data_IF_346411576630
#
_entry.id   IF_346411576630
#
_cell.length_a   1.000
_cell.length_b   1.000
_cell.length_c   1.000
_cell.angle_alpha   90.00
_cell.angle_beta   90.00
_cell.angle_gamma   90.00
#
_symmetry.space_group_name_H-M   'P 1'
#
loop_
_entity.id
_entity.type
_entity.pdbx_description
1 polymer ?
#
# COMPACT_ATOMS: atom_id res chain seq x y z
N UNK A 1 -8.80 -24.75 26.83
CA UNK A 1 -10.23 -25.29 26.37
C UNK A 1 -10.40 -24.48 24.93
N UNK A 2 -10.55 -24.84 23.33
CA UNK A 2 -10.75 -23.87 22.70
C UNK A 2 -12.63 -24.46 22.41
N UNK A 3 -13.05 -22.83 22.05
CA UNK A 3 -14.72 -22.69 22.12
C UNK A 3 -14.78 -21.29 21.48
N UNK A 4 -16.34 -20.54 20.75
CA UNK A 4 -16.63 -20.88 19.55
C UNK A 4 -17.03 -20.15 19.04
N UNK A 5 -16.44 -19.44 18.08
CA UNK A 5 -17.24 -18.32 17.63
C UNK A 5 -17.43 -18.72 15.63
N UNK A 6 -18.02 -19.00 15.15
CA UNK A 6 -18.86 -19.13 13.70
C UNK A 6 -19.90 -18.27 13.32
N UNK A 7 -19.67 -17.80 12.17
CA UNK A 7 -20.88 -17.05 11.40
C UNK A 7 -21.07 -15.48 11.72
N UNK A 8 -19.77 -14.94 10.79
CA UNK A 8 -21.21 -14.05 9.78
C UNK A 8 -20.00 -14.47 8.20
N UNK A 9 -20.94 -15.68 7.90
CA UNK A 9 -20.64 -15.72 6.05
C UNK A 9 -21.49 -14.48 5.35
N UNK A 10 -20.44 -13.91 4.36
CA UNK A 10 -21.26 -13.20 3.17
C UNK A 10 -20.24 -12.92 2.47
N UNK A 11 -19.73 -13.64 1.69
CA UNK A 11 -19.12 -13.24 0.03
C UNK A 11 -19.44 -14.82 -0.42
N UNK A 12 -20.67 -13.98 -1.61
CA UNK A 12 -20.55 -15.65 -2.72
C UNK A 12 -19.69 -15.75 -3.43
N UNK A 13 -18.33 -15.64 -3.43
CA UNK A 13 -17.41 -16.06 -3.99
C UNK A 13 -16.39 -17.14 -3.75
N UNK A 14 -15.74 -18.00 -3.68
CA UNK A 14 -15.16 -18.90 -3.22
C UNK A 14 -13.58 -18.55 -3.82
N UNK A 15 -12.99 -17.76 -3.32
CA UNK A 15 -11.43 -17.80 -3.52
C UNK A 15 -10.55 -19.30 -3.46
N UNK A 16 -10.75 -19.79 -4.49
CA UNK A 16 -10.09 -21.71 -4.39
C UNK A 16 -8.64 -21.59 -4.34
N UNK A 17 -8.28 -20.37 -4.79
CA UNK A 17 -6.50 -20.15 -4.98
C UNK A 17 -5.98 -18.78 -4.30
N UNK A 18 -4.80 -18.88 -3.81
CA UNK A 18 -4.11 -17.35 -3.50
C UNK A 18 -2.90 -17.56 -4.80
N UNK A 19 -2.32 -16.52 -5.31
CA UNK A 19 -0.78 -16.73 -5.88
C UNK A 19 0.57 -15.69 -5.08
N UNK A 20 1.16 -16.95 -4.66
CA UNK A 20 2.06 -16.44 -4.08
C UNK A 20 3.21 -15.32 -4.77
N UNK A 21 3.88 -14.58 -4.75
CA UNK A 21 4.76 -13.84 -6.18
C UNK A 21 6.12 -13.18 -5.05
N UNK A 22 6.20 -13.86 -4.00
CA UNK A 22 7.54 -13.15 -3.16
C UNK A 22 8.79 -13.89 -3.72
N UNK A 23 9.83 -13.97 -3.10
CA UNK A 23 10.94 -14.36 -3.50
C UNK A 23 11.44 -16.14 -3.74
N UNK A 24 10.74 -16.52 -3.15
CA UNK A 24 10.73 -18.19 -2.38
C UNK A 24 10.60 -18.92 -3.92
N UNK A 25 11.58 -20.12 -3.28
CA UNK A 25 11.51 -20.97 -4.74
C UNK A 25 10.24 -22.06 -5.30
N UNK A 26 9.15 -21.50 -4.29
CA UNK A 26 7.57 -21.94 -4.71
C UNK A 26 6.63 -20.93 -5.23
N UNK A 27 7.40 -19.86 -5.14
CA UNK A 27 6.29 -18.98 -5.77
C UNK A 27 6.21 -19.25 -7.83
N UNK A 28 4.82 -18.29 -8.11
CA UNK A 28 4.51 -18.82 -9.50
C UNK A 28 5.69 -18.37 -10.25
N UNK A 29 6.49 -16.95 -10.06
CA UNK A 29 7.55 -16.45 -10.40
C UNK A 29 8.80 -17.24 -10.54
N UNK A 30 9.01 -17.90 -9.85
CA UNK A 30 10.39 -18.82 -9.86
C UNK A 30 10.39 -20.15 -9.99
N UNK A 31 9.10 -21.04 -10.25
CA UNK A 31 8.44 -22.36 -10.74
C UNK A 31 8.43 -22.26 -12.28
N UNK A 32 7.94 -21.11 -13.19
CA UNK A 32 7.75 -20.65 -14.54
C UNK A 32 9.34 -20.79 -15.04
N UNK A 33 10.15 -19.72 -14.53
CA UNK A 33 12.18 -19.76 -14.74
C UNK A 33 12.65 -21.14 -15.22
N UNK A 34 12.40 -22.11 -14.48
CA UNK A 34 12.59 -23.28 -14.32
C UNK A 34 12.67 -24.36 -15.83
N UNK A 35 11.34 -23.64 -16.54
CA UNK A 35 11.18 -24.36 -18.15
C UNK A 35 11.84 -23.36 -18.85
N UNK A 36 12.97 -22.31 -19.08
CA UNK A 36 13.18 -21.74 -19.89
C UNK A 36 12.95 -20.37 -20.44
N UNK A 37 11.67 -19.99 -20.38
CA UNK A 37 10.44 -19.01 -21.30
C UNK A 37 10.45 -17.77 -20.89
N UNK A 38 10.83 -17.39 -19.74
CA UNK A 38 10.34 -15.72 -19.32
C UNK A 38 11.37 -15.13 -18.49
N UNK A 39 12.29 -14.03 -18.37
CA UNK A 39 12.74 -13.20 -18.00
C UNK A 39 11.67 -13.37 -16.39
N UNK A 40 12.54 -13.48 -14.89
CA UNK A 40 12.24 -12.96 -13.54
C UNK A 40 11.36 -11.83 -13.72
N UNK A 41 10.25 -11.13 -14.30
CA UNK A 41 9.87 -10.12 -14.33
C UNK A 41 8.69 -9.67 -13.55
N UNK A 42 7.87 -9.60 -12.70
CA UNK A 42 6.84 -9.60 -12.45
C UNK A 42 5.90 -8.09 -12.61
N UNK A 43 5.18 -8.01 -12.81
CA UNK A 43 4.40 -6.31 -12.20
C UNK A 43 2.72 -6.92 -11.91
N UNK A 44 2.49 -5.68 -11.59
CA UNK A 44 0.91 -5.96 -11.37
C UNK A 44 0.66 -4.13 -11.23
N UNK A 45 -1.15 -4.23 -11.68
CA UNK A 45 -1.60 -2.69 -11.55
C UNK A 45 -2.93 -2.89 -11.04
N UNK A 46 -3.20 -2.25 -9.52
CA UNK A 46 -4.40 -2.74 -9.39
C UNK A 46 -5.19 -1.69 -9.82
N UNK A 47 -6.69 -1.44 -10.20
CA UNK A 47 -7.28 -0.64 -10.66
C UNK A 47 -8.58 -0.21 -9.96
N UNK A 48 -8.57 0.31 -9.12
CA UNK A 48 -10.13 1.22 -8.75
C UNK A 48 -11.40 1.18 -9.17
N UNK A 49 -11.51 1.03 -10.47
CA UNK A 49 -12.34 1.00 -11.44
C UNK A 49 -12.84 -0.56 -12.35
N UNK A 50 -11.51 -1.27 -11.72
CA UNK A 50 -11.73 -2.41 -12.54
C UNK A 50 -11.15 -2.33 -13.77
N UNK A 51 -10.45 -3.55 -14.34
CA UNK A 51 -9.35 -3.82 -15.56
C UNK A 51 -8.09 -3.53 -14.91
N UNK A 52 -7.75 -3.83 -13.90
CA UNK A 52 -6.71 -4.34 -13.51
C UNK A 52 -5.92 -5.49 -13.94
N UNK A 53 -4.59 -6.14 -13.78
CA UNK A 53 -3.84 -6.95 -14.59
C UNK A 53 -2.56 -7.38 -13.98
N UNK A 54 -2.29 -7.97 -13.71
CA UNK A 54 -0.94 -9.18 -13.18
C UNK A 54 -0.33 -9.50 -14.82
N UNK A 55 0.96 -9.50 -14.96
CA UNK A 55 2.14 -9.90 -15.62
C UNK A 55 3.16 -10.53 -15.53
N UNK A 56 3.59 -11.36 -16.30
CA UNK A 56 5.10 -12.34 -15.94
C UNK A 56 5.57 -11.65 -17.45
N UNK A 57 7.34 -11.81 -17.23
CA UNK A 57 7.86 -11.72 -18.57
C UNK A 57 8.08 -10.21 -18.36
N UNK A 58 8.80 -8.77 -19.64
CA UNK A 58 9.14 -7.56 -19.52
C UNK A 58 8.43 -7.24 -20.92
N UNK A 59 7.62 -7.70 -21.46
CA UNK A 59 7.05 -7.38 -22.95
C UNK A 59 6.20 -6.20 -22.79
N UNK A 60 5.53 -5.56 -21.18
CA UNK A 60 5.04 -4.55 -21.00
C UNK A 60 5.26 -3.50 -19.98
N UNK A 61 6.57 -3.87 -19.83
CA UNK A 61 7.36 -3.20 -18.99
C UNK A 61 7.98 -1.54 -19.36
N UNK A 62 7.43 -0.28 -19.44
CA UNK A 62 7.40 1.13 -19.50
C UNK A 62 8.65 1.14 -19.96
N UNK A 63 9.58 1.62 -21.29
CA UNK A 63 11.00 1.70 -21.32
C UNK A 63 10.92 3.19 -20.74
N UNK A 64 10.23 4.03 -20.47
CA UNK A 64 10.43 5.43 -20.19
C UNK A 64 9.53 5.38 -18.68
N UNK A 65 9.45 6.39 -17.77
CA UNK A 65 8.62 6.91 -17.07
C UNK A 65 8.29 5.64 -16.25
N UNK A 66 9.20 4.61 -15.99
CA UNK A 66 9.27 3.91 -14.43
C UNK A 66 10.86 4.87 -13.74
N UNK A 67 10.62 4.81 -12.44
CA UNK A 67 12.01 4.87 -11.24
C UNK A 67 11.72 3.38 -10.67
N UNK A 68 12.95 2.89 -11.14
CA UNK A 68 13.82 2.20 -10.62
C UNK A 68 14.64 2.07 -9.01
N UNK A 69 14.63 1.11 -8.41
CA UNK A 69 15.12 1.21 -7.24
C UNK A 69 15.99 0.23 -6.81
N UNK A 70 16.81 -0.42 -6.36
CA UNK A 70 17.63 -1.64 -5.98
C UNK A 70 16.83 -2.02 -4.74
N UNK A 71 16.17 -3.76 -4.99
CA UNK A 71 15.64 -4.24 -4.10
C UNK A 71 16.69 -4.63 -3.22
N UNK A 72 16.45 -3.74 -2.07
CA UNK A 72 16.87 -4.55 -1.15
C UNK A 72 16.65 -5.94 -0.17
N UNK A 73 17.64 -6.18 0.24
CA UNK A 73 17.41 -7.22 1.54
C UNK A 73 16.81 -7.58 2.80
N UNK A 74 15.89 -7.55 2.53
CA UNK A 74 14.97 -7.76 3.55
C UNK A 74 15.60 -8.45 4.96
N UNK A 75 15.45 -7.72 6.29
CA UNK A 75 15.98 -8.48 7.22
C UNK A 75 14.47 -9.18 8.09
N UNK A 76 13.55 -8.79 7.58
CA UNK A 76 12.20 -8.91 7.70
C UNK A 76 11.46 -10.37 7.23
N UNK A 77 12.59 -10.97 6.56
CA UNK A 77 11.98 -12.38 5.45
C UNK A 77 12.44 -11.78 3.94
N UNK A 78 11.47 -13.07 2.89
CA UNK A 78 12.04 -12.98 1.40
C UNK A 78 10.33 -12.04 0.94
N UNK A 79 10.40 -10.81 1.75
CA UNK A 79 9.54 -9.78 0.95
C UNK A 79 10.49 -8.74 -0.22
N UNK A 80 9.63 -8.34 -1.01
CA UNK A 80 9.72 -7.14 -2.39
C UNK A 80 10.03 -5.74 -1.09
N UNK A 81 11.30 -5.44 -1.55
CA UNK A 81 11.01 -4.15 -0.34
C UNK A 81 12.25 -3.13 -1.13
N UNK A 82 12.10 -1.97 -1.84
CA UNK A 82 12.99 -1.31 -1.77
C UNK A 82 13.94 -0.57 -1.35
N UNK A 83 14.29 -0.76 0.00
CA UNK A 83 15.37 -0.60 0.83
C UNK A 83 14.06 0.38 2.43
N UNK A 84 15.15 1.41 3.00
CA UNK A 84 14.94 2.06 3.59
C UNK A 84 14.16 3.43 2.93
N UNK A 85 12.67 3.70 3.72
CA UNK A 85 12.21 4.87 2.89
C UNK A 85 12.23 6.25 3.73
N UNK A 86 12.48 7.65 3.48
CA UNK A 86 12.36 8.53 4.24
C UNK A 86 10.90 9.30 3.60
N UNK A 87 9.82 9.25 4.86
CA UNK A 87 9.00 9.80 4.53
C UNK A 87 8.39 11.21 4.82
N UNK A 88 7.82 11.74 3.88
CA UNK A 88 7.30 13.76 3.67
C UNK A 88 6.15 13.67 3.57
N UNK A 89 5.33 14.79 4.16
CA UNK A 89 4.12 14.71 4.13
C UNK A 89 3.87 16.57 3.29
N UNK A 90 3.06 16.31 2.30
CA UNK A 90 3.30 18.02 1.22
C UNK A 90 4.51 18.35 1.16
N UNK A 91 5.82 17.45 0.46
CA UNK A 91 6.83 18.00 0.24
C UNK A 91 7.88 17.99 1.27
N UNK A 92 7.39 18.28 2.61
CA UNK A 92 8.09 18.22 3.83
C UNK A 92 8.73 17.33 4.76
N UNK A 93 9.87 16.80 4.91
CA UNK A 93 10.62 15.90 5.63
C UNK A 93 9.34 15.85 6.88
N UNK A 94 8.68 14.84 7.52
CA UNK A 94 8.46 14.47 8.53
C UNK A 94 9.15 14.33 9.95
N UNK A 95 9.96 14.70 9.89
CA UNK A 95 11.28 14.05 10.46
C UNK A 95 11.69 12.55 11.40
N UNK A 96 11.12 11.62 10.78
CA UNK A 96 10.73 10.70 11.03
C UNK A 96 12.63 9.65 9.99
N UNK A 97 12.90 8.85 10.95
CA UNK A 97 13.81 8.08 10.71
C UNK A 97 13.74 7.65 9.58
N UNK A 98 14.56 7.40 8.67
CA UNK A 98 14.41 6.20 7.31
C UNK A 98 14.13 4.63 7.88
N UNK A 99 12.95 4.05 6.98
CA UNK A 99 12.33 3.30 8.01
C UNK A 99 12.01 2.05 6.67
N UNK A 100 12.61 1.01 6.69
CA UNK A 100 12.19 -0.17 6.07
C UNK A 100 10.47 0.37 5.71
N UNK A 101 11.09 -0.30 4.42
CA UNK A 101 9.60 -0.41 3.14
C UNK A 101 9.21 -1.65 2.57
N UNK A 102 8.21 -2.47 2.54
CA UNK A 102 8.04 -3.58 1.92
C UNK A 102 6.61 -3.29 1.48
N UNK A 103 6.63 -4.17 -0.01
CA UNK A 103 5.38 -4.04 -0.72
C UNK A 103 4.72 -5.32 -0.96
N UNK A 104 3.39 -5.10 -0.48
CA UNK A 104 2.77 -6.66 0.30
C UNK A 104 1.13 -6.83 -0.57
N UNK A 105 1.23 -7.24 -1.83
CA UNK A 105 0.15 -7.04 -2.15
C UNK A 105 -1.29 -8.00 -1.50
N UNK A 106 -0.66 -8.89 -0.77
CA UNK A 106 -1.33 -9.34 0.53
C UNK A 106 -2.16 -9.05 1.36
N UNK A 107 -2.14 -7.12 1.49
CA UNK A 107 -2.01 -6.41 2.61
C UNK A 107 -3.14 -5.65 2.20
N UNK A 108 -4.20 -5.77 2.72
CA UNK A 108 -5.80 -4.60 1.95
C UNK A 108 -5.10 -2.97 2.24
N UNK A 109 -4.76 -3.30 2.97
CA UNK A 109 -4.32 -1.95 3.96
C UNK A 109 -2.65 -1.40 3.65
N UNK A 110 -2.39 -0.24 3.88
CA UNK A 110 -1.02 0.14 4.42
C UNK A 110 -0.56 0.07 5.71
N UNK A 111 0.16 -0.28 6.36
CA UNK A 111 0.64 -0.52 7.72
C UNK A 111 1.96 0.56 8.09
N UNK A 112 2.35 1.48 9.07
CA UNK A 112 2.93 2.15 9.18
C UNK A 112 3.27 1.73 10.62
N UNK A 113 4.64 1.43 10.93
CA UNK A 113 5.47 1.47 12.03
C UNK A 113 4.64 3.03 13.24
N UNK A 114 5.23 2.69 14.47
CA UNK A 114 4.31 3.69 15.95
C UNK A 114 5.06 4.78 15.24
N UNK A 115 6.06 5.10 15.06
CA UNK A 115 6.35 6.40 14.87
C UNK A 115 6.34 7.48 13.63
N UNK A 116 6.40 6.58 11.88
CA UNK A 116 6.04 6.88 10.75
C UNK A 116 3.94 7.49 10.91
N UNK A 117 3.73 6.09 11.59
CA UNK A 117 1.96 6.58 11.17
C UNK A 117 1.56 7.64 12.16
N UNK A 118 2.27 8.09 13.98
CA UNK A 118 2.04 8.92 14.80
C UNK A 118 2.20 10.33 13.59
N UNK A 119 3.46 10.34 13.17
CA UNK A 119 4.00 11.22 12.59
C UNK A 119 3.02 11.86 11.48
N UNK A 120 2.61 10.99 10.35
CA UNK A 120 1.83 10.95 9.47
C UNK A 120 0.12 11.21 10.09
N UNK A 121 -0.45 10.86 10.80
CA UNK A 121 -1.58 11.30 11.95
C UNK A 121 -1.69 12.60 11.95
N UNK A 122 -0.63 12.97 12.96
CA UNK A 122 -0.18 14.35 13.16
C UNK A 122 -0.22 15.61 12.24
N UNK A 123 0.38 15.42 11.16
CA UNK A 123 0.25 16.29 10.08
C UNK A 123 -0.89 16.47 9.41
N UNK A 124 -1.64 14.98 9.33
CA UNK A 124 -3.24 15.03 8.52
C UNK A 124 -3.58 16.12 9.23
N UNK A 125 -4.03 15.80 10.48
CA UNK A 125 -4.62 16.48 11.89
C UNK A 125 -4.85 18.03 11.53
N UNK A 126 -3.32 17.82 11.83
CA UNK A 126 -3.17 19.89 11.68
C UNK A 126 -3.38 20.66 10.46
N UNK A 127 -3.56 19.67 9.54
CA UNK A 127 -3.42 19.93 7.69
C UNK A 127 -4.76 20.28 7.25
N UNK A 128 -6.06 19.51 8.08
CA UNK A 128 -7.05 19.54 7.42
C UNK A 128 -8.12 20.53 7.60
N UNK A 129 -8.93 20.91 6.68
CA UNK A 129 -10.21 21.83 6.64
C UNK A 129 -10.91 21.69 8.16
N UNK A 130 -11.03 22.59 8.49
CA UNK A 130 -12.47 22.94 9.49
C UNK A 130 -13.57 22.19 9.11
N UNK A 131 -14.20 22.56 7.96
CA UNK A 131 -15.04 21.41 7.37
C UNK A 131 -15.55 20.50 8.25
N UNK A 132 -13.90 19.41 8.03
CA UNK A 132 -13.82 17.93 8.23
C UNK A 132 -13.85 17.86 9.71
N UNK A 133 -14.96 17.34 10.42
CA UNK A 133 -15.13 16.53 12.11
C UNK A 133 -14.42 15.14 12.23
N UNK A 134 -13.68 14.72 12.87
CA UNK A 134 -13.09 13.91 13.82
C UNK A 134 -14.87 12.69 13.54
N UNK A 135 -14.56 11.40 13.81
CA UNK A 135 -15.65 10.92 13.94
C UNK A 135 -15.24 9.26 14.36
N UNK A 136 -16.04 8.46 15.10
CA UNK A 136 -16.10 6.61 15.08
C UNK A 136 -16.79 6.12 13.96
N UNK A 137 -16.14 5.26 13.16
CA UNK A 137 -16.48 4.39 12.25
C UNK A 137 -16.43 3.30 12.77
N UNK A 138 -16.78 2.74 12.90
CA UNK A 138 -17.26 1.06 12.41
C UNK A 138 -15.87 0.02 11.83
N UNK A 139 -15.44 0.81 10.74
CA UNK A 139 -15.02 0.56 9.44
C UNK A 139 -13.30 0.70 9.42
N UNK A 140 -13.13 1.43 10.27
CA UNK A 140 -11.64 2.06 10.10
C UNK A 140 -11.72 3.16 11.43
N UNK A 141 -10.61 3.07 11.66
CA UNK A 141 -10.18 3.98 13.38
C UNK A 141 -9.68 5.05 13.43
N UNK A 142 -9.94 5.63 12.46
CA UNK A 142 -9.17 7.00 11.66
C UNK A 142 -10.38 7.59 10.85
N UNK A 143 -11.18 8.32 11.00
CA UNK A 143 -12.18 8.85 9.89
C UNK A 143 -12.55 10.41 10.49
N UNK A 144 -12.94 11.25 9.18
CA UNK A 144 -13.85 12.16 9.25
C UNK A 144 -15.15 12.30 8.79
N UNK A 145 -16.04 12.96 9.04
CA UNK A 145 -17.01 13.53 8.20
C UNK A 145 -17.09 15.32 7.62
N UNK A 146 -17.75 14.64 6.73
CA UNK A 146 -18.08 16.52 6.65
C UNK A 146 -19.09 17.39 6.67
N UNK A 147 -19.63 17.98 5.85
CA UNK A 147 -21.05 19.01 5.79
C UNK A 147 -21.79 17.86 4.76
N UNK A 148 -21.32 17.33 3.95
CA UNK A 148 -22.25 16.57 3.44
C UNK A 148 -21.75 14.97 2.98
N UNK A 149 -22.79 13.81 3.22
CA UNK A 149 -22.05 12.62 2.74
C UNK A 149 -21.20 12.43 1.88
N UNK A 150 -20.22 11.84 1.75
CA UNK A 150 -19.32 11.41 1.12
C UNK A 150 -19.26 10.37 0.23
N UNK A 151 -19.54 9.76 -1.08
CA UNK A 151 -19.33 9.09 -1.75
C UNK A 151 -18.48 8.53 -2.54
N UNK A 152 -17.18 9.19 -3.10
CA UNK A 152 -15.75 9.03 -3.49
C UNK A 152 -14.58 9.76 -2.61
N UNK A 153 -13.76 9.17 -2.91
CA UNK A 153 -12.66 10.00 -2.60
C UNK A 153 -12.83 11.58 -3.12
N UNK A 154 -12.75 11.31 -4.56
CA UNK A 154 -12.14 12.20 -5.36
C UNK A 154 -13.52 13.64 -5.09
N UNK A 155 -14.52 13.35 -4.01
CA UNK A 155 -15.13 14.90 -3.56
C UNK A 155 -14.26 15.69 -2.15
N UNK A 156 -13.59 14.81 -1.75
CA UNK A 156 -12.86 15.42 -0.90
C UNK A 156 -11.20 15.75 -0.73
N UNK A 157 -11.00 14.79 -1.82
CA UNK A 157 -8.96 14.83 -1.68
C UNK A 157 -8.82 16.40 -1.38
N UNK A 158 -9.37 17.03 -1.91
CA UNK A 158 -8.49 18.34 -2.18
C UNK A 158 -8.30 19.30 -0.59
N UNK A 159 -9.32 18.59 0.66
CA UNK A 159 -8.64 18.86 1.83
C UNK A 159 -7.72 17.66 2.39
N UNK A 160 -7.24 17.30 1.77
CA UNK A 160 -6.17 16.55 2.41
C UNK A 160 -4.34 16.71 1.10
N UNK A 161 -3.35 16.13 1.61
CA UNK A 161 -1.97 16.62 1.07
C UNK A 161 -1.65 15.04 0.48
N UNK A 162 -0.65 15.05 -0.42
CA UNK A 162 0.05 13.85 -1.06
C UNK A 162 1.09 13.50 -0.17
N UNK A 163 1.29 11.88 0.34
CA UNK A 163 2.39 11.43 1.28
C UNK A 163 3.24 11.39 0.01
N UNK A 164 4.69 11.16 0.00
CA UNK A 164 5.77 10.64 -0.31
C UNK A 164 6.61 9.79 0.90
N UNK A 165 7.01 9.00 -0.15
CA UNK A 165 8.23 7.93 0.21
C UNK A 165 9.48 7.83 -0.59
N UNK A 166 10.42 8.73 -0.24
CA UNK A 166 11.87 8.89 -1.26
C UNK A 166 13.11 7.66 -0.72
N UNK A 167 13.44 7.21 -1.19
CA UNK A 167 13.74 5.85 -1.24
C UNK A 167 15.73 6.30 -1.66
N UNK A 168 16.04 7.65 -2.00
CA UNK A 168 17.25 8.11 -2.32
C UNK A 168 17.28 8.51 -4.25
N UNK A 169 18.25 9.60 -4.48
CA UNK A 169 18.73 9.67 -5.77
C UNK A 169 17.14 9.62 -6.70
N UNK A 170 16.66 10.53 -5.78
CA UNK A 170 15.41 11.51 -6.81
C UNK A 170 14.58 10.39 -7.08
N UNK A 171 14.33 8.76 -6.58
CA UNK A 171 13.47 8.18 -6.44
C UNK A 171 12.52 7.97 -5.28
N UNK A 172 11.29 8.64 -5.58
CA UNK A 172 10.34 9.09 -5.04
C UNK A 172 9.14 8.37 -5.42
N UNK A 173 8.51 8.05 -4.73
CA UNK A 173 7.15 7.78 -4.90
C UNK A 173 5.70 8.19 -4.07
N UNK A 174 5.31 9.44 -5.05
CA UNK A 174 3.85 9.81 -4.46
C UNK A 174 3.22 8.78 -4.03
N UNK A 175 2.22 9.16 -2.73
CA UNK A 175 0.46 8.53 -2.86
C UNK A 175 -0.39 9.90 -2.28
N UNK A 176 -1.11 10.21 -3.04
CA UNK A 176 -1.88 10.68 -3.50
C UNK A 176 -3.19 10.43 -2.13
N UNK A 177 -4.19 11.38 -1.93
CA UNK A 177 -5.07 10.96 -1.12
C UNK A 177 -5.95 9.53 -1.99
N UNK A 178 -6.27 9.16 -3.22
CA UNK A 178 -7.16 8.28 -3.09
C UNK A 178 -6.49 7.34 -2.68
N UNK A 179 -5.02 6.85 -2.46
CA UNK A 179 -3.83 5.94 -2.59
C UNK A 179 -3.64 5.58 -0.92
N UNK A 180 -4.50 6.25 -0.03
CA UNK A 180 -4.50 5.99 1.84
C UNK A 180 -5.83 6.79 1.96
N UNK A 181 -6.67 7.12 1.78
CA UNK A 181 -8.37 7.20 1.82
C UNK A 181 -9.40 6.45 1.47
N UNK A 182 -10.46 6.10 2.43
CA UNK A 182 -11.50 4.86 1.69
C UNK A 182 -12.97 5.89 2.26
N UNK A 183 -13.59 6.22 1.39
CA UNK A 183 -14.85 6.49 1.86
C UNK A 183 -15.58 5.26 2.48
N UNK A 184 -16.34 5.30 3.64
CA UNK A 184 -17.42 4.09 3.92
C UNK A 184 -18.31 4.17 3.72
N UNK A 185 -19.30 2.81 3.77
CA UNK A 185 -20.96 2.99 3.88
C UNK A 185 -21.39 3.90 4.06
N UNK A 186 -21.35 4.56 5.08
CA UNK A 186 -21.56 5.46 6.01
C UNK A 186 -21.39 7.06 5.74
N UNK A 187 -20.71 6.93 4.44
CA UNK A 187 -19.90 8.09 3.75
C UNK A 187 -19.35 9.02 4.59
N UNK A 188 -17.86 8.61 5.62
CA UNK A 188 -17.65 9.22 6.19
C UNK A 188 -15.81 8.68 5.18
N UNK A 189 -15.06 9.34 5.76
CA UNK A 189 -13.64 9.36 4.64
C UNK A 189 -12.69 8.65 6.17
N UNK A 190 -11.95 7.35 6.04
CA UNK A 190 -11.20 7.31 6.80
C UNK A 190 -9.71 7.51 6.06
N UNK A 191 -8.70 6.53 7.21
CA UNK A 191 -7.55 6.56 7.10
C UNK A 191 -7.28 5.48 6.46
N UNK A 192 -6.89 4.94 5.30
CA UNK A 192 -6.54 3.82 5.07
C UNK A 192 -4.86 3.02 5.61
N UNK A 193 -4.36 3.79 5.73
CA UNK A 193 -3.33 3.64 6.60
C UNK A 193 -3.44 3.15 7.98
N UNK A 194 -2.97 1.85 8.47
CA UNK A 194 -3.51 1.62 10.03
C UNK A 194 -1.86 1.81 10.95
N UNK A 195 -2.16 1.37 12.10
CA UNK A 195 -1.25 1.37 13.49
C UNK A 195 -0.71 -0.23 13.02
N UNK A 196 0.87 -0.43 13.03
CA UNK A 196 1.52 -1.33 12.91
C UNK A 196 1.91 -2.01 14.48
N UNK A 197 1.98 -0.98 15.40
CA UNK A 197 1.88 -1.54 16.53
C UNK A 197 1.21 -2.78 17.27
N UNK A 198 0.06 -2.96 17.22
CA UNK A 198 -0.91 -3.79 17.33
C UNK A 198 0.09 -5.63 16.72
N UNK A 199 0.62 -5.31 15.69
CA UNK A 199 0.97 -6.67 14.97
C UNK A 199 2.80 -6.49 15.48
N UNK A 200 3.19 -5.61 16.29
CA UNK A 200 4.29 -5.42 16.54
C UNK A 200 5.21 -5.41 15.71
N UNK A 201 5.10 -4.50 14.27
CA UNK A 201 5.70 -4.40 13.57
C UNK A 201 6.40 -3.64 13.32
N UNK A 202 7.62 -3.92 12.97
CA UNK A 202 9.11 -2.71 12.96
C UNK A 202 9.50 -2.26 11.50
N UNK A 203 8.48 -2.55 10.33
CA UNK A 203 8.66 -2.33 9.33
C UNK A 203 7.43 -1.68 9.08
N UNK A 204 7.54 -0.86 7.63
CA UNK A 204 5.99 -0.83 6.98
C UNK A 204 6.38 -1.24 5.87
N UNK A 205 4.62 -1.61 5.94
CA UNK A 205 3.91 -2.11 4.80
C UNK A 205 2.88 -1.09 3.87
N UNK A 206 3.20 -1.37 2.67
CA UNK A 206 2.43 -0.80 1.55
C UNK A 206 2.07 -1.88 0.93
N UNK A 207 0.29 -1.42 1.33
CA UNK A 207 -0.81 -2.46 0.82
C UNK A 207 -1.51 -2.27 -0.68
N UNK A 208 -2.23 -3.12 -0.70
CA UNK A 208 -3.09 -2.84 -1.76
C UNK A 208 -3.88 -1.45 -2.48
N UNK A 209 -4.18 -0.55 -1.39
CA UNK A 209 -4.98 0.81 -0.91
C UNK A 209 -3.59 1.64 -1.69
N UNK A 210 -2.51 1.69 -1.21
CA UNK A 210 -1.52 2.70 -1.51
C UNK A 210 -0.76 2.54 -3.14
N UNK A 211 -0.60 0.70 -3.36
CA UNK A 211 -0.73 0.46 -4.64
C UNK A 211 -1.68 0.52 -6.31
N UNK A 212 -3.12 0.92 -5.64
CA UNK A 212 -3.99 1.11 -6.35
C UNK A 212 -3.76 2.42 -7.79
N UNK A 213 -4.02 1.92 -9.02
CA UNK A 213 -3.77 2.60 -10.05
C UNK A 213 -2.37 3.20 -10.03
N UNK A 214 -1.80 2.33 -9.47
CA UNK A 214 0.22 2.88 -9.90
C UNK A 214 -0.09 1.01 -10.21
N UNK A 215 1.17 1.27 -11.60
CA UNK A 215 2.34 0.04 -12.25
C UNK A 215 2.99 -0.44 -10.81
N UNK A 216 3.27 -1.45 -10.50
CA UNK A 216 4.72 -1.62 -9.65
C UNK A 216 5.09 -3.09 -9.98
N UNK A 217 6.24 -2.70 -10.78
CA UNK A 217 7.11 -4.05 -10.98
C UNK A 217 8.54 -4.21 -10.24
N UNK A 218 8.45 -5.66 -10.29
CA UNK A 218 9.01 -6.52 -10.07
C UNK A 218 10.61 -7.08 -10.44
N UNK A 219 11.47 -6.30 -10.68
CA UNK A 219 12.76 -7.11 -11.99
C UNK A 219 13.45 -7.82 -11.26
N UNK A 220 13.20 -9.82 -10.74
CA UNK A 220 14.32 -10.23 -10.14
C UNK A 220 15.44 -10.62 -10.90
N UNK A 221 15.54 -10.51 -12.18
CA UNK A 221 16.67 -10.73 -12.93
C UNK A 221 17.83 -9.70 -12.47
N UNK A 222 17.34 -8.42 -12.34
CA UNK A 222 18.02 -7.13 -12.26
C UNK A 222 17.86 -6.64 -10.65
N UNK A 223 17.14 -7.16 -10.09
CA UNK A 223 17.27 -6.97 -8.33
C UNK A 223 16.62 -5.58 -8.18
N UNK A 224 15.58 -4.87 -8.92
CA UNK A 224 15.57 -4.06 -8.62
C UNK A 224 13.82 -3.85 -8.71
#
# INVERSE_FOLDING_TARGET
>A
MISKWERMARCRRRRTACLRLGKDQLACSSSSSKKGITKIVVGHCFSTNGGGFLFFGDDIVPTSRVTWVPMARTTSGNYYSPGSGTLYFDRRSLGVKPMEVVFDSGSTYTYFAAQPYQATVNELKAGLSKSLKEVSDVILPLCWKGQKVFKYVSEVKNDFKSLFLNFGKNSVMEIPPENYLIVTKYGNVCLGILDGTAAKQTFNIIGDITMQDQMIIYDNEKGQ
#
